data_IF_434199131435
#
_entry.id   IF_434199131435
#
_cell.length_a   1.000
_cell.length_b   1.000
_cell.length_c   1.000
_cell.angle_alpha   90.00
_cell.angle_beta   90.00
_cell.angle_gamma   90.00
#
_symmetry.space_group_name_H-M   'P 1'
#
loop_
_entity.id
_entity.type
_entity.pdbx_description
1 polymer ?
#
# COMPACT_ATOMS: atom_id res chain seq x y z
N UNK A 1 6.66 23.18 -33.18
CA UNK A 1 5.95 22.94 -31.43
C UNK A 1 6.53 22.11 -30.72
N UNK A 2 6.05 22.54 -29.32
CA UNK A 2 7.03 21.46 -28.01
C UNK A 2 5.99 20.74 -27.89
N UNK A 3 6.57 19.26 -28.14
CA UNK A 3 5.50 17.96 -27.55
C UNK A 3 6.33 17.66 -26.57
N UNK A 4 5.52 17.21 -25.06
CA UNK A 4 6.03 16.61 -24.03
C UNK A 4 4.78 15.58 -23.48
N UNK A 5 5.58 14.80 -22.71
CA UNK A 5 5.01 13.67 -21.64
C UNK A 5 4.94 13.98 -20.29
N UNK A 6 3.95 13.83 -19.31
CA UNK A 6 4.11 13.59 -18.30
C UNK A 6 3.84 12.75 -17.58
N UNK A 7 4.12 11.93 -16.63
CA UNK A 7 3.71 10.69 -15.67
C UNK A 7 3.21 10.80 -14.37
N UNK A 8 1.78 10.27 -14.90
CA UNK A 8 0.81 10.93 -13.72
C UNK A 8 0.24 9.62 -12.77
N UNK A 9 0.22 9.73 -11.74
CA UNK A 9 -0.08 8.34 -10.72
C UNK A 9 -1.50 7.67 -11.48
N UNK A 10 -1.03 6.53 -11.05
CA UNK A 10 -2.51 5.94 -11.65
C UNK A 10 -3.77 5.51 -10.43
N UNK A 11 -3.30 5.96 -9.33
CA UNK A 11 -4.71 6.21 -8.51
C UNK A 11 -4.43 5.55 -7.19
N UNK A 12 -5.47 4.70 -7.06
CA UNK A 12 -5.43 3.70 -5.82
C UNK A 12 -4.56 2.43 -6.30
N UNK A 13 -4.05 2.09 -5.66
CA UNK A 13 -2.92 0.64 -5.65
C UNK A 13 -3.35 -0.42 -4.65
N UNK A 14 -3.57 -1.18 -4.91
CA UNK A 14 -4.30 -2.34 -4.19
C UNK A 14 -2.28 -3.37 -3.83
N UNK A 15 -1.65 -3.34 -2.85
CA UNK A 15 -0.75 -4.08 -2.25
C UNK A 15 -0.86 -5.22 -1.59
N UNK A 16 -0.30 -6.30 -2.03
CA UNK A 16 -0.31 -7.71 -0.91
C UNK A 16 1.41 -7.92 -0.93
N UNK A 17 1.79 -8.41 0.21
CA UNK A 17 2.80 -8.40 0.61
C UNK A 17 3.35 -10.10 0.91
N UNK A 18 4.66 -10.66 1.03
CA UNK A 18 4.80 -11.66 1.62
C UNK A 18 5.32 -11.61 3.25
N UNK A 19 5.45 -13.06 3.89
CA UNK A 19 5.85 -13.15 5.10
C UNK A 19 7.21 -12.79 6.02
N UNK A 20 8.12 -12.93 4.82
CA UNK A 20 9.39 -13.31 5.01
C UNK A 20 10.23 -12.15 5.75
N UNK A 21 10.20 -10.82 5.05
CA UNK A 21 11.03 -9.10 5.38
C UNK A 21 9.31 -8.33 5.61
N UNK A 22 8.83 -8.71 6.72
CA UNK A 22 7.21 -7.56 6.33
C UNK A 22 7.28 -6.17 6.08
N UNK A 23 8.45 -5.47 7.11
CA UNK A 23 8.81 -4.26 7.07
C UNK A 23 9.39 -3.80 6.10
N UNK A 24 10.39 -4.39 5.46
CA UNK A 24 11.30 -4.11 3.85
C UNK A 24 9.90 -3.81 3.09
N UNK A 25 9.22 -5.43 2.60
CA UNK A 25 8.78 -5.48 1.62
C UNK A 25 7.46 -4.18 1.58
N UNK A 26 7.04 -3.90 2.95
CA UNK A 26 6.27 -3.05 2.82
C UNK A 26 6.76 -1.83 2.28
N UNK A 27 7.95 -1.24 2.86
CA UNK A 27 8.74 -0.33 2.21
C UNK A 27 9.16 0.05 0.63
N UNK A 28 9.38 -1.11 0.25
CA UNK A 28 9.22 -0.95 -1.32
C UNK A 28 8.63 -0.95 -2.34
N UNK A 29 7.50 -1.78 -1.78
CA UNK A 29 5.63 -1.18 -2.09
C UNK A 29 5.41 0.36 -1.93
N UNK A 30 5.09 1.27 -1.07
CA UNK A 30 4.96 1.58 -0.15
C UNK A 30 5.83 3.12 -1.12
N UNK A 31 7.24 2.37 -0.99
CA UNK A 31 8.23 4.00 -1.52
C UNK A 31 7.67 4.71 -2.83
N UNK A 32 8.02 3.89 -3.77
CA UNK A 32 7.98 3.91 -4.96
C UNK A 32 6.27 4.12 -5.64
N UNK A 33 5.22 3.75 -4.41
CA UNK A 33 3.65 4.07 -5.15
C UNK A 33 3.68 5.69 -4.87
N UNK A 34 4.16 5.97 -3.22
CA UNK A 34 3.97 7.08 -2.74
C UNK A 34 4.47 8.26 -3.52
N UNK A 35 5.90 7.88 -3.52
CA UNK A 35 6.87 9.06 -4.56
C UNK A 35 6.28 9.32 -5.89
N UNK A 36 5.64 8.39 -6.35
CA UNK A 36 4.04 8.93 -7.79
C UNK A 36 3.39 9.48 -7.77
N UNK A 37 2.63 9.50 -6.27
CA UNK A 37 1.71 10.33 -5.81
C UNK A 37 0.60 9.59 -5.98
N UNK A 38 0.41 8.44 -5.32
CA UNK A 38 -0.22 7.06 -5.54
C UNK A 38 -0.94 6.93 -4.03
N UNK A 39 -2.48 6.68 -3.80
CA UNK A 39 -2.71 6.24 -2.62
C UNK A 39 -2.68 4.72 -2.32
N UNK A 40 -2.98 4.43 -1.84
CA UNK A 40 -2.71 2.87 -0.96
C UNK A 40 -3.57 2.19 0.16
N UNK A 41 -4.25 0.67 -0.69
CA UNK A 41 -4.58 -0.66 -0.09
C UNK A 41 -3.67 -1.63 0.32
N UNK A 42 -2.72 -1.80 1.45
CA UNK A 42 -1.80 -2.79 1.97
C UNK A 42 -2.11 -3.68 2.33
N UNK A 43 -2.61 -4.96 1.98
CA UNK A 43 -2.79 -6.15 2.87
C UNK A 43 -1.26 -7.17 3.65
N UNK A 44 -0.92 -6.83 4.57
CA UNK A 44 0.57 -7.65 4.92
C UNK A 44 -0.15 -9.46 4.75
N UNK A 45 1.28 -10.20 5.17
CA UNK A 45 0.58 -11.67 4.82
C UNK A 45 -0.25 -11.63 6.95
N UNK A 46 -0.64 -12.78 6.85
CA UNK A 46 -1.51 -13.15 7.86
C UNK A 46 -0.68 -13.54 9.04
N UNK A 47 0.53 -14.22 8.90
CA UNK A 47 1.38 -14.62 10.00
C UNK A 47 1.85 -13.33 10.36
N UNK A 48 2.75 -12.40 9.70
CA UNK A 48 3.68 -11.21 10.02
C UNK A 48 2.79 -9.82 9.94
N UNK A 49 1.68 -9.49 10.14
CA UNK A 49 0.55 -8.38 10.18
C UNK A 49 1.16 -7.24 10.89
N UNK A 50 1.49 -7.73 12.74
CA UNK A 50 1.69 -6.66 13.73
C UNK A 50 2.88 -5.82 13.32
N UNK A 51 4.10 -5.82 12.88
CA UNK A 51 4.98 -4.89 12.22
C UNK A 51 4.62 -3.73 11.50
N UNK A 52 3.88 -4.21 10.77
CA UNK A 52 3.11 -3.23 9.25
C UNK A 52 1.93 -2.25 10.41
N UNK A 53 0.79 -2.93 11.23
CA UNK A 53 0.04 -1.80 11.65
C UNK A 53 0.72 -1.05 12.71
N UNK A 54 1.87 -1.52 13.26
CA UNK A 54 2.54 -0.35 13.83
C UNK A 54 3.00 0.97 13.37
N UNK A 55 4.41 0.39 12.11
CA UNK A 55 3.89 1.37 10.82
C UNK A 55 2.84 2.50 10.92
N UNK A 56 1.38 1.55 10.50
CA UNK A 56 0.42 2.43 10.19
C UNK A 56 0.12 3.68 11.22
N UNK A 57 0.56 3.49 12.64
CA UNK A 57 0.51 5.05 13.15
C UNK A 57 1.24 5.28 13.61
N UNK A 58 2.68 5.26 13.07
CA UNK A 58 3.54 6.16 12.91
C UNK A 58 3.54 6.54 11.53
N UNK A 59 2.96 6.29 10.48
CA UNK A 59 2.46 7.29 9.25
C UNK A 59 1.34 8.30 9.62
N UNK A 60 0.21 8.10 10.48
CA UNK A 60 -0.43 8.81 11.07
C UNK A 60 0.22 10.29 11.77
N UNK A 61 0.85 9.99 12.45
CA UNK A 61 1.95 10.57 13.54
C UNK A 61 3.05 11.97 12.49
N UNK A 62 4.01 10.81 11.45
CA UNK A 62 4.52 11.74 10.13
C UNK A 62 3.36 12.68 9.19
N UNK A 63 2.13 12.27 9.75
CA UNK A 63 1.22 13.58 9.11
C UNK A 63 0.47 13.37 8.06
N UNK A 64 0.52 11.73 7.11
CA UNK A 64 -0.20 11.49 6.40
C UNK A 64 -1.26 11.91 5.96
N UNK A 65 -1.69 12.32 5.25
CA UNK A 65 -3.72 12.59 4.75
C UNK A 65 -4.40 11.54 5.13
N UNK A 66 -5.34 11.51 5.77
CA UNK A 66 -6.17 10.60 6.01
C UNK A 66 -6.11 9.69 4.63
N UNK A 67 -6.23 8.22 4.30
CA UNK A 67 -6.96 7.34 3.17
C UNK A 67 -5.63 7.49 2.31
N UNK A 68 -4.56 8.13 2.46
CA UNK A 68 -3.62 7.65 1.88
C UNK A 68 -2.93 6.44 1.48
N UNK A 69 -2.50 5.79 3.09
CA UNK A 69 -2.23 4.56 3.55
C UNK A 69 -2.81 3.86 3.85
N UNK A 70 -3.39 2.93 3.93
CA UNK A 70 -4.09 2.05 4.72
C UNK A 70 -3.88 0.35 4.58
N UNK A 71 -4.20 0.15 5.85
CA UNK A 71 -3.34 -1.48 6.18
C UNK A 71 -4.62 -2.33 6.24
N UNK A 72 -4.91 -2.94 5.59
CA UNK A 72 -5.75 -4.04 5.72
C UNK A 72 -5.32 -5.31 6.30
N UNK A 73 -4.79 -5.73 7.16
CA UNK A 73 -4.41 -7.20 7.53
C UNK A 73 -5.78 -8.30 7.28
N UNK A 74 -5.57 -9.75 6.94
CA UNK A 74 -6.52 -10.80 6.99
C UNK A 74 -5.93 -11.68 6.00
N UNK A 75 -7.01 -12.80 5.50
CA UNK A 75 -6.17 -13.95 4.89
C UNK A 75 -6.15 -13.62 3.41
N UNK A 76 -5.38 -14.51 2.77
CA UNK A 76 -5.24 -14.73 1.40
C UNK A 76 -7.07 -14.43 0.15
N UNK A 77 -7.75 -15.65 1.43
CA UNK A 77 -8.89 -15.79 0.92
C UNK A 77 -9.35 -14.60 1.28
N UNK A 78 -10.39 -13.93 1.06
CA UNK A 78 -11.20 -12.79 1.36
C UNK A 78 -10.57 -11.42 0.79
N UNK A 79 -9.41 -11.12 2.16
CA UNK A 79 -8.70 -9.93 2.09
C UNK A 79 -8.02 -9.94 0.73
N UNK A 80 -7.04 -10.49 0.45
CA UNK A 80 -6.25 -10.50 -0.70
C UNK A 80 -7.04 -10.40 -2.06
N UNK A 81 -8.06 -11.54 -1.57
CA UNK A 81 -8.80 -11.83 -3.16
C UNK A 81 -9.96 -10.46 -3.67
N UNK A 82 -10.22 -10.04 -2.24
CA UNK A 82 -11.31 -8.92 -2.57
C UNK A 82 -10.39 -7.49 -3.20
N UNK A 83 -8.69 -7.36 -2.48
CA UNK A 83 -8.08 -6.39 -3.24
C UNK A 83 -8.07 -6.86 -4.54
N UNK A 84 -7.74 -8.03 -5.41
CA UNK A 84 -7.72 -8.55 -6.72
C UNK A 84 -8.80 -7.95 -7.44
N UNK A 85 -10.19 -8.42 -6.91
CA UNK A 85 -10.73 -8.33 -7.38
C UNK A 85 -12.07 -6.92 -7.79
N UNK A 86 -11.86 -6.34 -6.78
CA UNK A 86 -11.91 -4.59 -6.83
C UNK A 86 -12.20 -4.19 -8.04
N UNK A 87 -13.26 -2.96 -8.52
CA UNK A 87 -13.53 -2.78 -9.78
C UNK A 87 -12.97 -1.89 -9.97
N UNK A 88 -12.55 -0.85 -8.80
CA UNK A 88 -11.42 0.50 -8.74
C UNK A 88 -9.91 0.28 -7.83
#
# INVERSE_FOLDING_TARGET
>A
YLNYTRHEPIGVVGQIIPWNFPLLMAAWKLGAALATGCTIVLKPAEQTPLSLLYTAQLLKEAGFPNGVVNVVPGFGEGAGEAIVNHPD
#
